data_IF_464805014134
#
_entry.id   IF_464805014134
#
_cell.length_a   1.000
_cell.length_b   1.000
_cell.length_c   1.000
_cell.angle_alpha   90.00
_cell.angle_beta   90.00
_cell.angle_gamma   90.00
#
_symmetry.space_group_name_H-M   'P 1'
#
loop_
_entity.id
_entity.type
_entity.pdbx_description
1 polymer ?
#
# COMPACT_ATOMS: atom_id res chain seq x y z
N UNK A 1 -10.87 5.89 6.93
CA UNK A 1 -9.52 5.74 7.99
C UNK A 1 -9.88 4.36 8.36
N UNK A 2 -8.91 4.01 8.25
CA UNK A 2 -8.36 2.22 8.87
C UNK A 2 -8.78 2.40 10.69
N UNK A 3 -10.14 1.80 10.80
CA UNK A 3 -10.11 1.94 12.45
C UNK A 3 -9.93 0.66 12.76
N UNK A 4 -9.66 0.51 14.16
CA UNK A 4 -9.40 -0.25 14.91
C UNK A 4 -10.22 -1.93 14.92
N UNK A 5 -11.52 -1.39 15.10
CA UNK A 5 -12.69 -2.07 14.55
C UNK A 5 -12.75 -2.46 13.29
N UNK A 6 -12.57 -1.91 12.19
CA UNK A 6 -13.03 -2.56 10.85
C UNK A 6 -11.71 -3.62 11.23
N UNK A 7 -10.47 -3.20 11.31
CA UNK A 7 -9.67 -4.60 11.73
C UNK A 7 -9.76 -5.81 12.50
N UNK A 8 -10.34 -5.45 13.61
CA UNK A 8 -10.99 -6.73 14.26
C UNK A 8 -11.82 -7.29 13.64
N UNK A 9 -12.89 -6.62 12.98
CA UNK A 9 -14.09 -6.91 12.67
C UNK A 9 -14.06 -8.28 11.05
N UNK A 10 -12.92 -7.43 10.85
CA UNK A 10 -12.11 -8.31 9.24
C UNK A 10 -11.72 -9.52 9.77
N UNK A 11 -10.43 -10.13 10.88
CA UNK A 11 -9.88 -10.76 11.33
C UNK A 11 -10.75 -11.66 12.04
N UNK A 12 -11.53 -11.60 12.84
CA UNK A 12 -12.91 -12.18 13.30
C UNK A 12 -13.92 -13.07 12.21
N UNK A 13 -14.52 -12.24 11.23
CA UNK A 13 -14.78 -12.87 9.62
C UNK A 13 -14.09 -13.58 9.42
N UNK A 14 -12.95 -13.69 9.16
CA UNK A 14 -12.40 -14.80 8.66
C UNK A 14 -11.45 -15.97 9.24
N UNK A 15 -12.35 -15.61 10.87
CA UNK A 15 -11.68 -16.75 11.76
C UNK A 15 -10.06 -16.85 12.07
N UNK A 16 -9.17 -15.75 12.28
CA UNK A 16 -7.70 -15.09 12.35
C UNK A 16 -8.00 -14.75 13.68
N UNK A 17 -7.10 -15.55 14.87
CA UNK A 17 -6.54 -14.69 16.05
C UNK A 17 -6.71 -13.75 15.93
N UNK A 18 -7.01 -12.55 17.23
CA UNK A 18 -6.68 -11.60 17.32
C UNK A 18 -5.86 -11.00 18.33
N UNK A 19 -4.62 -11.12 17.93
CA UNK A 19 -3.31 -10.30 18.35
C UNK A 19 -3.68 -8.94 18.49
N UNK A 20 -3.26 -7.84 20.25
CA UNK A 20 -3.74 -6.76 20.27
C UNK A 20 -2.58 -6.44 19.76
N UNK A 21 -1.02 -6.47 19.59
CA UNK A 21 0.31 -6.46 19.80
C UNK A 21 0.24 -6.05 18.14
N UNK A 22 -0.47 -6.79 17.02
CA UNK A 22 -0.49 -6.83 15.74
C UNK A 22 -1.18 -5.39 14.86
N UNK A 23 -2.35 -5.07 16.10
CA UNK A 23 -3.01 -3.93 15.03
C UNK A 23 -2.42 -3.09 14.88
N UNK A 24 -1.68 -2.03 15.84
CA UNK A 24 -0.93 -0.91 14.74
C UNK A 24 -0.02 -1.59 14.04
N UNK A 25 0.29 -2.53 13.80
CA UNK A 25 1.09 -3.29 12.62
C UNK A 25 0.14 -3.15 11.18
N UNK A 26 -0.69 -4.12 11.62
CA UNK A 26 -2.04 -4.02 10.35
C UNK A 26 -2.64 -2.73 9.97
N UNK A 27 -2.66 -2.10 11.00
CA UNK A 27 -3.32 -0.70 10.60
C UNK A 27 -2.03 0.32 9.63
N UNK A 28 -1.27 0.09 10.03
CA UNK A 28 0.12 0.52 9.09
C UNK A 28 0.30 0.30 7.89
N UNK A 29 -0.09 -1.20 7.77
CA UNK A 29 -0.07 -1.85 6.52
C UNK A 29 -1.24 -1.34 5.50
N UNK A 30 -2.24 -1.36 6.10
CA UNK A 30 -3.18 -1.10 5.18
C UNK A 30 -3.38 0.26 4.68
N UNK A 31 -2.69 1.28 5.63
CA UNK A 31 -2.57 2.61 5.40
C UNK A 31 -1.37 2.77 4.18
N UNK A 32 -0.36 2.24 4.38
CA UNK A 32 -0.04 2.08 3.09
C UNK A 32 -0.17 1.45 1.39
N UNK A 33 -1.26 0.80 2.05
CA UNK A 33 -1.83 -0.17 0.59
C UNK A 33 -2.34 0.91 0.07
N UNK A 34 -3.57 1.80 0.95
CA UNK A 34 -4.49 2.77 0.89
C UNK A 34 -3.74 3.81 0.28
N UNK A 35 -2.52 4.69 0.49
CA UNK A 35 -2.16 5.62 -0.05
C UNK A 35 -1.15 5.31 -1.41
N UNK A 36 -0.82 3.67 -1.89
CA UNK A 36 -0.46 3.03 -2.89
C UNK A 36 -1.61 2.79 -3.96
N UNK A 37 -2.49 3.00 -3.51
CA UNK A 37 -4.07 2.64 -4.22
C UNK A 37 -4.58 3.90 -5.18
N UNK A 38 -4.15 5.05 -3.85
CA UNK A 38 -4.70 6.37 -4.41
C UNK A 38 -3.85 6.65 -5.51
N UNK A 39 -2.62 6.38 -5.59
CA UNK A 39 -0.99 6.96 -6.55
C UNK A 39 -2.15 6.24 -7.76
N UNK A 40 -2.23 5.05 -7.80
CA UNK A 40 -2.54 4.22 -9.08
C UNK A 40 -4.36 5.08 -9.45
N UNK A 41 -5.21 5.85 -8.67
CA UNK A 41 -6.11 6.51 -9.59
C UNK A 41 -5.77 7.91 -9.76
N UNK A 42 -4.49 8.01 -9.42
CA UNK A 42 -3.86 9.64 -10.45
C UNK A 42 -3.48 8.95 -11.85
N UNK A 43 -2.51 7.37 -11.73
CA UNK A 43 -1.69 7.33 -12.25
C UNK A 43 -1.95 5.91 -12.50
N UNK A 44 -2.99 4.79 -13.21
CA UNK A 44 -3.47 4.13 -13.49
C UNK A 44 -2.47 2.74 -14.49
N UNK A 45 -2.16 3.70 -15.28
CA UNK A 45 -0.62 2.64 -15.33
C UNK A 45 0.94 3.00 -15.24
N UNK A 46 0.95 3.90 -13.55
CA UNK A 46 2.06 3.85 -13.13
C UNK A 46 3.51 2.03 -13.18
N UNK A 47 2.17 0.99 -13.15
CA UNK A 47 3.20 -0.02 -13.14
C UNK A 47 3.81 -0.48 -14.71
N UNK A 48 2.72 0.05 -15.74
CA UNK A 48 3.35 -0.04 -16.99
C UNK A 48 4.11 0.50 -17.75
N UNK A 49 4.75 1.81 -16.66
CA UNK A 49 5.55 3.16 -17.03
C UNK A 49 6.89 2.39 -16.66
N UNK A 50 8.05 2.45 -17.12
CA UNK A 50 9.62 2.04 -16.78
C UNK A 50 9.76 3.37 -15.54
N UNK A 51 10.54 2.29 -14.73
CA UNK A 51 11.00 3.03 -13.44
C UNK A 51 12.01 4.45 -14.01
N UNK A 52 11.57 5.17 -14.29
CA UNK A 52 12.89 6.28 -14.60
C UNK A 52 14.07 5.93 -15.29
N UNK A 53 13.95 5.89 -16.41
CA UNK A 53 15.26 6.29 -17.35
C UNK A 53 16.48 6.94 -17.11
N UNK A 54 17.32 6.73 -16.29
CA UNK A 54 18.39 7.34 -16.12
C UNK A 54 19.31 7.53 -17.95
N UNK A 55 19.39 8.48 -18.25
CA UNK A 55 19.45 8.74 -19.35
C UNK A 55 21.12 9.16 -18.96
N UNK A 56 22.27 8.81 -18.80
CA UNK A 56 23.27 9.11 -19.04
C UNK A 56 24.10 10.31 -20.02
N UNK A 57 24.54 11.00 -19.39
CA UNK A 57 24.29 12.82 -20.11
C UNK A 57 25.68 12.01 -21.17
N UNK A 58 26.46 11.84 -21.17
CA UNK A 58 27.69 10.85 -22.20
C UNK A 58 26.94 10.05 -23.59
N UNK A 59 25.67 9.85 -23.07
CA UNK A 59 24.56 9.20 -24.61
C UNK A 59 24.04 10.55 -25.34
N UNK A 60 23.73 11.66 -24.88
CA UNK A 60 23.54 12.78 -25.60
C UNK A 60 25.15 13.58 -26.01
N UNK A 61 25.16 13.30 -27.71
CA UNK A 61 25.87 13.87 -28.58
C UNK A 61 25.19 14.98 -29.01
#
# INVERSE_FOLDING_TARGET
>A
MCNINFIKQGLYVQNLPIYEADIPYIQDMLHTIQQAQLALEAFPHLHDEVPITIVDKGLIR
#
